data_IF_968548381648
#
_entry.id   IF_968548381648
#
_cell.length_a   1.000
_cell.length_b   1.000
_cell.length_c   1.000
_cell.angle_alpha   90.00
_cell.angle_beta   90.00
_cell.angle_gamma   90.00
#
_symmetry.space_group_name_H-M   'P 1'
#
loop_
_entity.id
_entity.type
_entity.pdbx_description
1 polymer ?
#
# COMPACT_ATOMS: atom_id res chain seq x y z
N UNK A 1 -2.78 5.84 -18.47
CA UNK A 1 -3.21 5.13 -17.59
C UNK A 1 -1.97 4.01 -16.83
N UNK A 2 -0.96 3.58 -17.58
CA UNK A 2 -0.11 2.65 -16.99
C UNK A 2 0.69 3.15 -15.85
N UNK A 3 1.25 4.65 -16.16
CA UNK A 3 2.02 5.05 -15.43
C UNK A 3 1.44 5.49 -13.83
N UNK A 4 0.14 5.40 -14.07
CA UNK A 4 -0.20 5.91 -12.54
C UNK A 4 -0.47 4.52 -11.92
N UNK A 5 -0.80 3.41 -12.77
CA UNK A 5 -0.29 2.15 -11.88
C UNK A 5 0.56 1.53 -11.03
N UNK A 6 1.54 1.90 -12.08
CA UNK A 6 2.98 1.56 -11.19
C UNK A 6 3.60 2.61 -10.09
N UNK A 7 3.23 3.52 -10.25
CA UNK A 7 3.02 4.72 -9.19
C UNK A 7 2.15 3.85 -7.51
N UNK A 8 1.12 3.73 -7.94
CA UNK A 8 0.09 3.30 -7.14
C UNK A 8 0.80 1.98 -6.44
N UNK A 9 1.21 0.83 -6.93
CA UNK A 9 1.94 0.22 -6.87
C UNK A 9 3.37 -0.04 -5.76
N UNK A 10 4.19 0.80 -6.50
CA UNK A 10 5.33 1.43 -5.49
C UNK A 10 4.83 2.12 -4.20
N UNK A 11 3.94 2.83 -4.81
CA UNK A 11 3.71 3.16 -2.92
C UNK A 11 3.37 2.35 -1.66
N UNK A 12 2.47 0.96 -2.22
CA UNK A 12 1.62 -0.04 -1.52
C UNK A 12 3.04 -1.31 -1.13
N UNK A 13 3.90 -1.61 -2.03
CA UNK A 13 5.39 -1.73 -1.86
C UNK A 13 6.20 -1.69 -1.03
N UNK A 14 6.05 -0.16 -1.17
CA UNK A 14 7.09 0.06 -0.12
C UNK A 14 6.66 0.57 1.31
N UNK A 15 5.39 0.30 1.10
CA UNK A 15 4.39 0.01 2.69
C UNK A 15 5.39 -0.94 3.55
N UNK A 16 4.94 -1.83 2.56
CA UNK A 16 5.48 -3.67 3.24
C UNK A 16 6.67 -3.60 3.56
N UNK A 17 7.71 -3.23 2.50
CA UNK A 17 9.43 -3.61 2.29
C UNK A 17 10.33 -2.95 2.72
N UNK A 18 9.57 -1.19 3.32
CA UNK A 18 10.80 -0.31 3.93
C UNK A 18 10.94 -0.89 4.95
N UNK A 19 12.12 -1.02 5.85
CA UNK A 19 12.69 -1.91 6.92
C UNK A 19 11.86 -1.41 8.33
N UNK A 20 11.70 -0.01 8.15
CA UNK A 20 10.68 0.70 9.23
C UNK A 20 9.35 0.19 9.19
N UNK A 21 8.57 -0.19 7.76
CA UNK A 21 7.37 -0.78 7.97
C UNK A 21 7.01 -1.47 8.68
N UNK A 22 7.20 -1.97 9.42
CA UNK A 22 6.83 -3.28 10.37
C UNK A 22 5.26 -3.33 11.05
N UNK A 23 4.56 -2.25 11.36
CA UNK A 23 3.34 -1.81 11.38
C UNK A 23 2.12 -1.85 10.43
N UNK A 24 2.73 -2.24 9.08
CA UNK A 24 2.18 -2.49 7.79
C UNK A 24 1.28 -4.25 8.31
N UNK A 25 -0.05 -3.81 7.89
CA UNK A 25 -0.03 -5.08 7.55
C UNK A 25 -1.46 -5.10 6.20
N UNK A 26 -1.57 -6.28 5.48
CA UNK A 26 -2.60 -6.69 4.91
C UNK A 26 -3.88 -7.25 4.91
N UNK A 27 -5.06 -6.82 5.09
CA UNK A 27 -6.06 -8.14 4.75
C UNK A 27 -6.36 -8.32 3.74
N UNK A 28 -6.23 -9.64 3.08
CA UNK A 28 -6.74 -10.29 1.93
C UNK A 28 -8.04 -10.51 1.55
N UNK A 29 -8.96 -10.39 2.72
CA UNK A 29 -10.20 -10.84 2.39
C UNK A 29 -10.46 -9.47 1.78
N UNK A 30 -10.23 -8.38 2.67
CA UNK A 30 -10.46 -6.65 2.25
C UNK A 30 -10.03 -6.05 1.32
N UNK A 31 -8.87 -6.91 1.15
CA UNK A 31 -7.86 -6.37 -0.09
C UNK A 31 -7.54 -4.91 0.08
N UNK A 32 -6.77 -4.60 1.55
CA UNK A 32 -6.40 -3.18 1.95
C UNK A 32 -5.29 -3.23 3.64
N UNK A 33 -4.72 -2.10 3.22
CA UNK A 33 -3.51 -1.52 4.01
C UNK A 33 -4.16 -1.89 5.82
N UNK A 34 -4.06 -2.79 6.39
CA UNK A 34 -3.62 -2.35 7.97
C UNK A 34 -2.70 -2.16 8.98
N UNK A 35 -3.25 -0.96 9.66
CA UNK A 35 -2.12 -0.26 10.72
C UNK A 35 -2.91 0.34 12.00
N UNK A 36 -2.05 0.48 12.74
CA UNK A 36 -2.33 1.14 13.56
C UNK A 36 -2.98 3.18 13.26
N UNK A 37 -3.89 3.70 13.82
CA UNK A 37 -4.24 4.78 13.32
C UNK A 37 -3.40 6.03 13.19
N UNK A 38 -2.60 5.93 14.56
CA UNK A 38 -1.38 6.33 15.36
C UNK A 38 -0.30 6.52 14.23
N UNK A 39 0.31 4.81 13.49
CA UNK A 39 1.09 4.97 12.93
C UNK A 39 0.95 5.35 11.46
N UNK A 40 -0.46 5.25 10.84
CA UNK A 40 -0.76 5.90 9.57
C UNK A 40 -0.98 7.14 9.87
N UNK A 41 -1.21 7.86 10.56
CA UNK A 41 -1.07 9.46 10.73
C UNK A 41 0.55 9.64 10.73
N UNK A 42 0.96 8.80 11.29
CA UNK A 42 2.83 9.66 11.52
C UNK A 42 3.31 8.81 10.51
N UNK A 43 2.55 8.03 9.37
CA UNK A 43 3.40 7.75 8.16
C UNK A 43 3.19 8.79 6.95
N UNK A 44 2.25 9.43 6.83
CA UNK A 44 1.00 10.23 5.86
C UNK A 44 1.87 11.22 6.05
N UNK A 45 2.10 11.71 6.99
CA UNK A 45 2.90 13.03 7.66
C UNK A 45 4.37 13.42 6.70
N UNK A 46 4.82 11.68 6.62
CA UNK A 46 6.05 11.99 5.35
C UNK A 46 5.59 11.95 4.65
N UNK A 47 4.70 10.99 4.12
CA UNK A 47 4.45 10.26 2.70
C UNK A 47 3.23 10.46 2.68
N UNK A 48 2.57 11.93 2.21
CA UNK A 48 1.51 12.82 1.65
C UNK A 48 0.67 11.78 0.42
N UNK A 49 1.21 11.24 -0.11
CA UNK A 49 1.08 10.58 -1.53
C UNK A 49 0.30 9.05 -1.14
N UNK A 50 0.77 8.66 0.03
CA UNK A 50 0.04 7.58 0.55
C UNK A 50 -1.21 7.93 1.58
N UNK A 51 -1.56 8.84 1.65
CA UNK A 51 -2.69 9.26 2.72
C UNK A 51 -3.62 8.97 1.30
N UNK A 52 -4.09 8.63 0.27
CA UNK A 52 -5.15 8.16 -0.49
C UNK A 52 -5.59 6.53 -0.08
N UNK A 53 -4.50 5.81 0.57
CA UNK A 53 -4.47 4.22 0.36
C UNK A 53 -4.84 3.69 2.07
N UNK A 54 -4.85 4.27 3.11
CA UNK A 54 -5.61 4.42 4.60
C UNK A 54 -6.95 4.37 4.24
N UNK A 55 -7.66 3.20 5.03
CA UNK A 55 -8.96 2.77 5.10
C UNK A 55 -9.64 2.99 3.88
N UNK A 56 -8.73 2.48 2.36
CA UNK A 56 -9.51 2.29 1.12
C UNK A 56 -9.46 0.87 1.34
N UNK A 57 -10.48 0.33 0.23
CA UNK A 57 -10.01 -1.04 -0.16
C UNK A 57 -9.54 -0.56 -1.70
N UNK A 58 -8.63 -1.74 -1.55
CA UNK A 58 -7.65 -1.56 -3.38
C UNK A 58 -8.02 -3.11 -3.80
N UNK A 59 -9.56 -3.18 -4.08
CA UNK A 59 -9.66 -4.17 -5.17
C UNK A 59 -8.74 -4.52 -6.24
N UNK A 60 -8.28 -5.19 -6.30
CA UNK A 60 -7.39 -6.02 -7.07
C UNK A 60 -5.91 -5.92 -7.46
N UNK A 61 -5.04 -5.46 -6.14
CA UNK A 61 -3.92 -5.91 -5.37
C UNK A 61 -3.43 -7.22 -6.09
N UNK A 62 -4.39 -8.18 -5.48
CA UNK A 62 -3.60 -9.22 -5.82
C UNK A 62 -3.56 -10.08 -7.16
N UNK A 63 -4.15 -9.71 -8.01
CA UNK A 63 -4.23 -9.49 -9.45
C UNK A 63 -3.46 -8.72 -10.63
N UNK A 64 -3.21 -7.66 -9.52
CA UNK A 64 -1.86 -6.78 -9.99
C UNK A 64 -0.68 -7.35 -9.49
N UNK A 65 -0.37 -7.97 -8.19
CA UNK A 65 0.79 -8.50 -7.96
C UNK A 65 1.01 -9.75 -8.99
N UNK A 66 0.37 -10.64 -9.50
CA UNK A 66 0.89 -11.36 -10.79
C UNK A 66 1.05 -10.63 -11.96
N UNK A 67 0.86 -9.61 -11.71
CA UNK A 67 1.71 -9.24 -13.21
C UNK A 67 3.15 -8.62 -13.41
N UNK A 68 3.24 -8.00 -11.95
CA UNK A 68 4.54 -7.23 -11.51
C UNK A 68 5.08 -7.71 -10.73
N UNK A 69 4.94 -9.05 -9.95
CA UNK A 69 5.87 -9.66 -9.29
C UNK A 69 6.38 -10.51 -10.30
N UNK A 70 6.48 -10.98 -11.03
CA UNK A 70 6.91 -12.15 -12.26
C UNK A 70 8.11 -11.01 -13.05
N UNK A 71 8.68 -10.07 -13.09
CA UNK A 71 9.67 -9.30 -14.04
C UNK A 71 10.72 -8.83 -12.75
#
# INVERSE_FOLDING_TARGET
MIRTLKRDWAIVYNMFNENDNKGFGWDEHRQMVVIEDAMWNSYISSYKAAGKFGHRYFPYYDQRNSIYAKD
#
